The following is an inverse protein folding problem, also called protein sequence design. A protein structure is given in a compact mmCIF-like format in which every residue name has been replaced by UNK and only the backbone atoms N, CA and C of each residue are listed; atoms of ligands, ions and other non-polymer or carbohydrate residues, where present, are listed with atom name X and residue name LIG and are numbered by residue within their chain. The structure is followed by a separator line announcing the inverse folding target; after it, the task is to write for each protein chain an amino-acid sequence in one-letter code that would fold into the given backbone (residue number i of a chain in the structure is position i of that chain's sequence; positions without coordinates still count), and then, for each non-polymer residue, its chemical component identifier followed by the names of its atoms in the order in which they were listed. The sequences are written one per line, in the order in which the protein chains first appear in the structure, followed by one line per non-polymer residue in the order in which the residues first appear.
data_IF_298343304831
#
_entry.id   IF_298343304831
#
_cell.length_a   1.000
_cell.length_b   1.000
_cell.length_c   1.000
_cell.angle_alpha   90.00
_cell.angle_beta   90.00
_cell.angle_gamma   90.00
#
_symmetry.space_group_name_H-M   'P 1'
#
loop_
_entity.id
_entity.type
_entity.pdbx_description
1 polymer ?
#
# COMPACT_ATOMS: atom_id res chain seq x y z
N UNK A 1 -24.56 -14.85 -7.12
CA UNK A 1 -24.34 -14.51 -5.95
C UNK A 1 -23.38 -13.94 -5.72
N UNK A 2 -22.71 -13.06 -4.86
CA UNK A 2 -21.71 -12.16 -4.61
C UNK A 2 -20.87 -12.82 -3.68
N UNK A 3 -19.84 -13.62 -3.67
CA UNK A 3 -19.05 -14.57 -2.75
C UNK A 3 -18.66 -13.89 -1.85
N UNK A 4 -18.27 -12.33 -1.85
CA UNK A 4 -17.76 -11.42 -0.36
C UNK A 4 -18.75 -9.90 -0.31
N UNK A 5 -18.60 -10.15 1.51
CA UNK A 5 -19.79 -9.18 2.04
C UNK A 5 -18.63 -8.86 3.14
N UNK A 6 -19.29 -7.16 2.94
CA UNK A 6 -18.76 -5.98 3.85
C UNK A 6 -19.24 -6.54 5.53
N UNK A 7 -18.21 -6.72 6.13
CA UNK A 7 -18.37 -6.64 7.99
C UNK A 7 -18.61 -5.28 8.29
N UNK A 8 -19.56 -5.23 9.23
CA UNK A 8 -20.34 -3.79 9.90
C UNK A 8 -18.82 -2.89 10.51
N UNK A 9 -17.50 -3.65 10.72
CA UNK A 9 -15.87 -3.29 11.13
C UNK A 9 -14.76 -2.11 9.64
N UNK A 10 -16.02 -2.94 8.44
CA UNK A 10 -15.43 -2.59 7.49
C UNK A 10 -14.56 -3.59 6.34
N UNK A 11 -14.26 -4.53 7.65
CA UNK A 11 -13.49 -5.65 6.60
C UNK A 11 -14.25 -6.06 5.64
N UNK A 12 -13.50 -7.18 4.69
CA UNK A 12 -14.05 -7.84 3.31
C UNK A 12 -13.92 -9.30 3.49
N UNK A 13 -14.89 -10.06 3.76
CA UNK A 13 -15.10 -11.68 3.88
C UNK A 13 -15.82 -12.23 2.59
N UNK A 14 -14.79 -13.15 2.52
CA UNK A 14 -15.43 -14.16 1.39
C UNK A 14 -15.63 -15.30 2.10
N UNK A 15 -16.25 -16.26 1.28
CA UNK A 15 -17.52 -17.11 1.94
C UNK A 15 -16.35 -18.41 2.48
N UNK A 16 -15.05 -18.82 1.78
CA UNK A 16 -13.86 -19.58 2.05
C UNK A 16 -13.03 -19.78 3.31
N UNK A 17 -14.05 -18.04 3.84
CA UNK A 17 -13.17 -17.89 5.21
C UNK A 17 -11.87 -16.90 5.19
N UNK A 18 -11.36 -16.26 3.69
CA UNK A 18 -10.81 -15.53 3.72
C UNK A 18 -10.92 -13.91 4.11
N UNK A 19 -10.33 -13.25 4.81
CA UNK A 19 -10.78 -12.16 5.29
C UNK A 19 -9.61 -11.12 4.91
N UNK A 20 -10.32 -10.08 4.40
CA UNK A 20 -9.36 -9.04 4.21
C UNK A 20 -9.56 -7.64 5.07
N UNK A 21 -8.43 -7.37 5.99
CA UNK A 21 -8.76 -5.64 6.47
C UNK A 21 -8.36 -4.82 5.48
N UNK A 22 -8.80 -3.92 4.61
CA UNK A 22 -8.67 -2.58 4.29
C UNK A 22 -7.19 -1.87 4.39
N UNK A 23 -7.71 -1.37 5.77
CA UNK A 23 -6.95 -0.62 6.57
C UNK A 23 -5.31 -1.41 6.81
N UNK A 24 -5.29 -2.32 7.13
CA UNK A 24 -4.33 -2.98 7.10
C UNK A 24 -3.23 -3.73 5.81
N UNK A 25 -4.14 -4.52 4.70
CA UNK A 25 -3.97 -5.06 3.77
C UNK A 25 -3.75 -4.31 2.09
N UNK A 26 -4.63 -2.95 2.79
CA UNK A 26 -4.11 -2.09 1.62
C UNK A 26 -2.66 -1.03 1.50
N UNK A 27 -2.40 -0.90 3.05
CA UNK A 27 -1.04 -0.09 3.31
C UNK A 27 0.20 -1.39 3.48
N UNK A 28 1.62 -0.76 2.56
CA UNK A 28 2.82 -1.07 3.59
C UNK A 28 2.69 -1.73 4.85
N UNK A 29 3.34 -2.77 5.17
CA UNK A 29 3.57 -3.23 6.26
C UNK A 29 4.89 -2.70 7.18
N UNK A 30 4.62 -2.46 8.25
CA UNK A 30 5.60 -2.14 9.07
C UNK A 30 7.18 -2.68 8.71
N UNK A 31 7.35 -3.43 8.59
CA UNK A 31 8.20 -4.64 7.74
C UNK A 31 9.14 -3.71 6.61
N UNK A 32 8.05 -3.96 5.63
CA UNK A 32 8.00 -3.59 4.16
C UNK A 32 8.49 -2.06 4.56
N UNK A 33 8.28 -1.09 4.94
CA UNK A 33 8.86 0.10 5.33
C UNK A 33 9.78 0.56 5.83
N UNK A 34 10.30 -0.57 6.36
CA UNK A 34 11.57 -0.80 7.19
C UNK A 34 12.57 -0.71 6.18
N UNK A 35 12.68 -2.11 5.38
CA UNK A 35 13.08 -2.32 4.03
C UNK A 35 13.07 -1.60 3.38
N UNK A 36 12.28 -1.15 3.23
CA UNK A 36 12.72 0.06 1.99
C UNK A 36 13.56 1.66 2.59
N UNK A 37 13.07 2.32 3.43
CA UNK A 37 13.86 3.17 4.54
C UNK A 37 15.42 2.59 4.33
N UNK A 38 15.72 1.18 4.91
CA UNK A 38 17.02 0.91 5.07
C UNK A 38 17.69 1.03 3.77
N UNK A 39 17.61 0.78 2.49
CA UNK A 39 17.99 0.71 1.38
C UNK A 39 17.87 1.91 0.53
N UNK A 40 17.46 3.17 1.67
CA UNK A 40 17.89 4.27 1.13
C UNK A 40 18.83 5.11 1.87
N UNK A 41 18.69 4.35 3.29
CA UNK A 41 20.32 4.65 3.80
C UNK A 41 21.59 4.03 3.39
N UNK A 42 21.38 2.66 2.77
CA UNK A 42 22.34 2.50 1.85
C UNK A 42 22.76 2.79 1.41
N UNK A 43 22.08 3.87 0.29
CA UNK A 43 22.29 4.66 -0.52
C UNK A 43 23.05 6.07 -0.04
N UNK A 44 22.94 5.94 0.89
CA UNK A 44 23.18 8.02 1.53
C UNK A 44 22.47 8.75 1.40
N UNK A 45 21.16 8.20 1.55
CA UNK A 45 19.95 9.10 1.37
C UNK A 45 19.66 9.78 2.87
N UNK A 46 19.30 10.88 3.11
CA UNK A 46 19.07 10.97 4.38
C UNK A 46 17.10 10.94 4.38
N UNK A 47 16.61 10.56 5.51
CA UNK A 47 15.49 10.53 5.72
C UNK A 47 14.27 11.04 5.03
N UNK A 48 14.62 12.92 4.89
CA UNK A 48 13.84 13.81 4.13
C UNK A 48 14.20 13.44 2.69
N UNK A 49 14.78 13.01 2.09
CA UNK A 49 15.02 12.06 0.55
C UNK A 49 14.55 11.11 0.51
N UNK A 50 14.73 10.04 1.84
CA UNK A 50 13.91 8.78 1.20
C UNK A 50 11.95 8.85 1.54
N UNK A 51 11.70 9.86 2.26
CA UNK A 51 10.09 10.02 2.27
C UNK A 51 10.26 10.64 1.25
N UNK A 52 10.37 11.96 0.51
CA UNK A 52 10.42 12.63 -0.52
C UNK A 52 10.21 11.32 -1.94
N UNK A 53 10.89 10.67 -1.79
CA UNK A 53 11.18 9.18 -3.34
C UNK A 53 9.97 8.75 -2.88
N UNK A 54 9.63 8.46 -1.80
CA UNK A 54 7.64 7.65 -1.39
C UNK A 54 6.86 8.26 -2.18
N UNK A 55 6.80 10.08 -1.53
CA UNK A 55 5.91 10.53 -1.88
C UNK A 55 5.76 10.75 -4.02
N UNK A 56 7.13 10.94 -4.38
CA UNK A 56 7.16 10.97 -5.67
C UNK A 56 6.66 9.34 -6.18
N UNK A 57 6.87 8.50 -5.98
CA UNK A 57 6.16 7.35 -6.20
C UNK A 57 4.93 6.98 -6.44
N UNK A 58 3.89 7.56 -5.16
CA UNK A 58 2.86 7.53 -5.05
C UNK A 58 2.23 8.25 -5.83
N UNK A 59 2.49 9.65 -6.45
CA UNK A 59 2.20 10.31 -7.20
C UNK A 59 2.55 9.95 -8.73
N UNK A 60 3.09 9.00 -8.88
CA UNK A 60 3.95 8.57 -10.71
C UNK A 60 2.70 7.37 -10.51
N UNK A 61 2.66 6.68 -9.82
CA UNK A 61 1.68 5.46 -9.69
C UNK A 61 0.03 6.17 -10.29
N UNK A 62 -0.12 7.19 -9.67
CA UNK A 62 -1.57 7.77 -9.52
C UNK A 62 -1.74 8.55 -11.01
N UNK A 63 -0.43 9.10 -11.65
CA UNK A 63 -0.43 9.80 -12.95
C UNK A 63 -0.64 8.77 -13.70
N UNK A 64 0.16 7.53 -13.67
CA UNK A 64 -0.09 6.11 -14.35
C UNK A 64 -1.41 5.39 -14.46
N UNK A 65 -1.92 5.27 -13.23
CA UNK A 65 -3.28 5.04 -13.32
C UNK A 65 -4.46 6.20 -13.86
N UNK A 66 -4.26 7.00 -14.09
CA UNK A 66 -4.85 8.22 -14.61
C UNK A 66 -4.37 7.92 -16.17
N UNK A 67 -3.78 7.55 -16.43
CA UNK A 67 -3.25 7.73 -17.99
C UNK A 67 -3.57 6.17 -18.48
N UNK A 68 -3.64 5.43 -17.52
CA UNK A 68 -3.97 4.28 -18.38
C UNK A 68 -5.54 2.90 -17.75
N UNK A 69 -5.86 3.49 -17.17
CA UNK A 69 -6.88 3.15 -16.03
C UNK A 69 -8.58 3.42 -16.42
N UNK A 70 -8.28 4.90 -16.97
CA UNK A 70 -9.72 5.83 -17.35
C UNK A 70 -10.32 4.95 -18.56
#
# INVERSE_FOLDING_TARGET
MTTWYILPNGNIKHTNGLELQPELDWFPTAESMEVFSERGRQKGQSEVQIIKHMMDLARDCEKWAQDNLR
#
